data_IF_862347115018
#
_entry.id   IF_862347115018
#
_cell.length_a   1.000
_cell.length_b   1.000
_cell.length_c   1.000
_cell.angle_alpha   90.00
_cell.angle_beta   90.00
_cell.angle_gamma   90.00
#
_symmetry.space_group_name_H-M   'P 1'
#
loop_
_entity.id
_entity.type
_entity.pdbx_description
1 polymer ?
#
# COMPACT_ATOMS: atom_id res chain seq x y z
N UNK A 1 -16.04 -19.91 -12.43
CA UNK A 1 -15.97 -19.71 -11.82
C UNK A 1 -15.50 -19.21 -12.37
N UNK A 2 -15.22 -19.19 -12.10
CA UNK A 2 -14.62 -18.89 -11.75
C UNK A 2 -14.42 -17.98 -11.54
N UNK A 3 -14.52 -18.19 -11.67
CA UNK A 3 -14.07 -17.83 -11.13
C UNK A 3 -13.53 -17.38 -10.97
N UNK A 4 -13.49 -17.53 -11.50
CA UNK A 4 -13.01 -17.10 -11.55
C UNK A 4 -12.14 -16.44 -11.49
N UNK A 5 -12.39 -16.33 -11.85
CA UNK A 5 -12.00 -16.03 -11.67
C UNK A 5 -11.54 -15.25 -11.68
N UNK A 6 -11.68 -15.13 -12.49
CA UNK A 6 -11.11 -13.93 -12.24
C UNK A 6 -11.00 -13.26 -11.79
N UNK A 7 -11.44 -12.16 -12.65
CA UNK A 7 -11.44 -11.03 -11.47
C UNK A 7 -10.89 -11.68 -9.83
N UNK A 8 -10.13 -12.53 -10.29
CA UNK A 8 -10.46 -13.00 -9.16
C UNK A 8 -8.83 -12.40 -8.71
N UNK A 9 -9.00 -12.36 -7.32
CA UNK A 9 -7.92 -12.13 -6.31
C UNK A 9 -6.94 -12.48 -6.78
N UNK A 10 -6.01 -12.05 -6.61
CA UNK A 10 -4.97 -12.66 -7.15
C UNK A 10 -4.50 -13.89 -5.89
N UNK A 11 -3.39 -14.43 -7.17
CA UNK A 11 -3.58 -15.87 -5.79
C UNK A 11 -2.36 -15.62 -4.73
N UNK A 12 -2.51 -16.60 -3.79
CA UNK A 12 -2.36 -16.44 -2.75
C UNK A 12 -1.07 -16.34 -2.72
N UNK A 13 -0.48 -17.11 -3.03
CA UNK A 13 1.46 -17.63 -3.38
C UNK A 13 1.66 -16.41 -4.27
N UNK A 14 0.85 -15.15 -5.22
CA UNK A 14 1.50 -14.07 -5.13
C UNK A 14 1.40 -12.89 -4.68
N UNK A 15 0.34 -13.06 -4.06
CA UNK A 15 0.05 -11.89 -3.04
C UNK A 15 1.03 -11.61 -1.79
N UNK A 16 1.83 -13.42 -1.29
CA UNK A 16 3.26 -13.14 -0.54
C UNK A 16 4.54 -12.68 -1.09
N UNK A 17 3.89 -13.08 -2.13
CA UNK A 17 5.86 -12.20 -3.02
C UNK A 17 6.28 -11.67 -2.52
N UNK A 18 7.56 -11.89 -2.07
CA UNK A 18 8.02 -10.38 -1.44
C UNK A 18 8.85 -9.61 -2.80
N UNK A 19 8.40 -8.05 -1.99
CA UNK A 19 9.05 -7.02 -3.22
C UNK A 19 10.56 -6.95 -3.01
N UNK A 20 11.51 -7.60 -3.56
CA UNK A 20 12.77 -8.12 -3.65
C UNK A 20 13.34 -6.77 -3.42
N UNK A 21 14.20 -6.29 -2.96
CA UNK A 21 15.66 -5.09 -3.37
C UNK A 21 16.68 -6.52 -4.07
N UNK A 22 17.57 -5.78 -4.91
CA UNK A 22 18.17 -6.12 -5.51
C UNK A 22 19.32 -6.71 -4.90
N UNK A 23 19.74 -8.07 -5.06
CA UNK A 23 20.56 -8.74 -3.89
C UNK A 23 21.62 -7.77 -3.62
N UNK A 24 22.37 -8.08 -3.02
CA UNK A 24 23.29 -6.79 -2.64
C UNK A 24 23.29 -6.14 -1.48
N UNK A 25 23.26 -6.55 -0.43
CA UNK A 25 23.11 -5.57 0.84
C UNK A 25 23.56 -4.24 0.70
N UNK A 26 23.62 -3.52 0.94
CA UNK A 26 24.31 -1.81 1.34
C UNK A 26 24.65 -1.53 -0.14
N UNK A 27 23.95 -1.99 -1.10
CA UNK A 27 24.08 -0.92 -2.58
C UNK A 27 22.80 -0.81 -2.89
N UNK A 28 21.44 -1.64 -2.96
CA UNK A 28 20.72 -1.51 -3.11
C UNK A 28 19.38 -0.47 -2.50
N UNK A 29 19.76 0.48 -2.17
CA UNK A 29 19.56 1.68 -1.97
C UNK A 29 18.69 2.44 -3.28
N UNK A 30 19.73 3.06 -4.13
CA UNK A 30 19.66 3.49 -5.40
C UNK A 30 18.50 2.46 -5.84
N UNK A 31 19.10 0.82 -5.75
CA UNK A 31 18.38 0.09 -6.98
C UNK A 31 16.86 0.23 -6.10
N UNK A 32 16.86 -0.20 -5.19
CA UNK A 32 15.34 -0.32 -4.49
C UNK A 32 15.14 1.31 -5.08
N UNK A 33 15.01 2.73 -4.78
CA UNK A 33 14.47 3.52 -5.08
C UNK A 33 13.80 3.59 -6.88
N UNK A 34 14.86 2.75 -7.49
CA UNK A 34 14.58 2.94 -9.21
C UNK A 34 13.46 1.37 -9.12
N UNK A 35 13.34 0.45 -8.09
CA UNK A 35 12.52 0.14 -8.22
C UNK A 35 11.17 0.47 -8.42
N UNK A 36 11.51 1.22 -7.06
CA UNK A 36 9.93 2.23 -6.56
C UNK A 36 9.58 2.91 -7.76
N UNK A 37 10.29 3.01 -8.59
CA UNK A 37 9.91 4.21 -9.76
C UNK A 37 9.30 3.84 -10.97
N UNK A 38 9.11 2.17 -10.86
CA UNK A 38 8.72 1.61 -12.17
C UNK A 38 7.27 1.21 -11.88
N UNK A 39 6.25 1.98 -11.99
CA UNK A 39 4.74 2.03 -12.46
C UNK A 39 4.43 1.07 -12.85
N UNK A 40 4.87 0.70 -13.77
CA UNK A 40 4.22 -1.11 -14.07
C UNK A 40 4.53 -2.11 -13.42
N UNK A 41 5.13 -1.86 -11.82
CA UNK A 41 5.29 -3.09 -11.05
C UNK A 41 4.60 -2.84 -9.75
N UNK A 42 3.91 -1.51 -9.56
CA UNK A 42 3.53 -1.39 -8.89
C UNK A 42 2.02 -1.89 -8.07
N UNK A 43 2.39 -2.01 -7.08
CA UNK A 43 1.00 -2.91 -6.23
C UNK A 43 1.26 -3.36 -4.60
N UNK A 44 0.26 -4.74 -4.84
CA UNK A 44 0.64 -4.85 -3.30
C UNK A 44 1.51 -6.36 -2.99
N UNK A 45 2.41 -6.38 -2.06
CA UNK A 45 3.55 -6.82 -1.63
C UNK A 45 3.95 -7.06 -0.71
N UNK A 46 4.47 -8.30 0.11
CA UNK A 46 4.93 -8.37 1.59
C UNK A 46 6.01 -7.85 1.18
N UNK A 47 6.74 -6.98 2.22
CA UNK A 47 8.30 -6.01 2.44
C UNK A 47 9.09 -7.42 2.71
N UNK A 48 10.43 -7.15 1.20
CA UNK A 48 11.22 -8.08 1.63
C UNK A 48 12.95 -7.72 2.23
N UNK A 49 12.51 -6.21 2.38
CA UNK A 49 13.82 -5.82 3.18
C UNK A 49 13.26 -5.30 4.22
N UNK A 50 14.28 -4.36 5.39
CA UNK A 50 14.22 -3.55 6.52
C UNK A 50 13.35 -2.57 6.41
N UNK A 51 12.38 -2.31 7.24
CA UNK A 51 11.81 -0.99 7.17
C UNK A 51 12.48 0.57 6.67
N UNK A 52 13.97 0.20 7.47
CA UNK A 52 14.71 1.49 7.48
C UNK A 52 15.42 1.34 6.04
N UNK A 53 15.39 0.33 5.03
CA UNK A 53 15.71 0.66 3.80
C UNK A 53 15.07 0.68 2.76
N UNK A 54 13.29 0.36 3.16
CA UNK A 54 12.14 0.74 2.18
C UNK A 54 12.04 2.42 2.81
N UNK A 55 12.53 2.92 3.65
CA UNK A 55 12.30 4.66 4.18
C UNK A 55 13.15 5.24 3.73
N UNK A 56 14.77 4.79 3.32
CA UNK A 56 16.29 5.21 2.49
C UNK A 56 15.52 5.22 1.51
N UNK A 57 15.11 4.45 0.45
CA UNK A 57 14.19 4.21 -0.89
C UNK A 57 13.33 5.25 -0.99
N UNK A 58 12.23 5.07 -0.50
CA UNK A 58 11.27 6.18 -0.81
C UNK A 58 11.50 7.30 -0.60
N UNK A 59 12.31 7.97 0.65
CA UNK A 59 13.35 9.59 0.53
C UNK A 59 14.29 9.57 -0.76
N UNK A 60 15.04 8.66 -1.68
CA UNK A 60 15.52 8.98 -2.35
C UNK A 60 14.83 8.70 -3.69
N UNK A 61 13.83 8.37 -3.87
CA UNK A 61 13.27 8.68 -5.08
C UNK A 61 12.30 9.58 -5.06
N UNK A 62 12.12 10.42 -3.67
CA UNK A 62 10.90 11.35 -3.69
C UNK A 62 9.65 11.07 -3.69
N UNK A 63 9.59 10.25 -3.00
CA UNK A 63 7.85 9.71 -3.34
C UNK A 63 7.50 9.87 -1.27
N UNK A 64 6.15 9.85 -1.25
CA UNK A 64 5.65 9.93 0.42
C UNK A 64 5.72 8.34 0.77
N UNK A 65 5.39 8.47 2.22
CA UNK A 65 5.65 7.26 2.48
C UNK A 65 4.45 7.50 3.87
N UNK A 66 3.30 6.27 4.31
CA UNK A 66 2.74 6.61 4.83
C UNK A 66 2.97 4.70 5.98
N UNK A 67 2.89 5.41 7.25
CA UNK A 67 3.81 4.61 7.68
C UNK A 67 2.43 4.57 8.91
N UNK A 68 1.88 3.06 8.87
CA UNK A 68 0.49 2.44 9.84
C UNK A 68 1.45 1.28 10.43
N UNK A 69 1.02 1.43 11.66
CA UNK A 69 1.25 0.21 12.48
C UNK A 69 -0.05 -0.55 13.12
N UNK A 70 -0.12 -1.61 12.59
CA UNK A 70 -1.63 -2.37 12.84
C UNK A 70 -1.51 -2.88 13.77
N UNK A 71 -0.78 -3.08 14.31
CA UNK A 71 -0.74 -4.16 15.77
C UNK A 71 -1.95 -3.63 16.72
N UNK A 72 -2.80 -5.08 16.79
CA UNK A 72 -3.24 -4.86 17.53
C UNK A 72 -4.95 -4.08 17.21
N UNK A 73 -5.16 -3.57 16.25
CA UNK A 73 -6.09 -3.08 15.19
C UNK A 73 -6.88 -4.21 14.58
N UNK A 74 -8.07 -3.55 15.11
CA UNK A 74 -9.18 -4.85 14.68
C UNK A 74 -10.35 -4.07 14.32
N UNK A 75 -10.82 -4.21 13.37
CA UNK A 75 -12.40 -3.91 12.82
C UNK A 75 -12.14 -2.92 11.94
N UNK A 76 -13.04 -2.55 11.10
CA UNK A 76 -13.28 -1.49 10.02
C UNK A 76 -13.07 -0.05 10.41
N UNK A 77 -13.33 0.23 11.50
CA UNK A 77 -13.33 1.40 11.76
C UNK A 77 -12.01 1.79 12.48
N UNK A 78 -11.48 0.99 13.18
CA UNK A 78 -9.77 1.32 13.54
C UNK A 78 -9.03 1.14 12.13
N UNK A 79 -9.13 0.51 11.67
CA UNK A 79 -8.57 0.25 10.63
C UNK A 79 -8.29 1.56 9.72
N UNK A 80 -9.96 2.06 9.25
CA UNK A 80 -9.78 3.63 8.71
C UNK A 80 -9.37 4.25 9.60
N UNK A 81 -9.24 4.51 10.86
CA UNK A 81 -8.98 5.75 11.43
C UNK A 81 -7.15 5.42 11.48
N UNK A 82 -6.32 4.68 11.18
CA UNK A 82 -5.70 4.41 11.27
C UNK A 82 -4.89 4.54 10.37
N UNK A 83 -5.38 4.29 9.00
CA UNK A 83 -4.85 4.75 7.69
C UNK A 83 -4.97 6.20 7.58
N UNK A 84 -6.00 6.73 8.31
CA UNK A 84 -6.58 8.43 8.54
C UNK A 84 -5.20 9.07 8.90
N UNK A 85 -5.08 8.55 10.15
CA UNK A 85 -3.80 8.90 10.91
C UNK A 85 -2.69 8.86 10.24
N UNK A 86 -2.09 7.65 9.49
CA UNK A 86 -0.80 7.39 8.95
C UNK A 86 -0.70 8.85 7.68
N UNK A 87 -1.76 8.97 7.06
CA UNK A 87 -1.78 9.62 5.86
C UNK A 87 -2.01 11.02 5.63
N UNK A 88 -2.92 11.43 7.45
CA UNK A 88 -3.06 13.25 7.53
C UNK A 88 -4.34 13.23 6.35
N UNK A 89 -4.80 12.10 6.75
CA UNK A 89 -6.57 12.31 5.53
C UNK A 89 -7.22 13.92 6.32
N UNK A 90 -7.72 14.37 5.67
CA UNK A 90 -7.97 15.64 5.91
C UNK A 90 -9.48 15.65 7.55
N UNK A 91 -9.71 16.65 7.77
CA UNK A 91 -10.35 16.65 9.06
C UNK A 91 -12.14 16.32 8.43
N UNK A 92 -12.62 16.11 7.23
CA UNK A 92 -13.55 16.35 7.28
C UNK A 92 -13.40 14.50 6.54
N UNK A 93 -12.61 13.38 6.77
CA UNK A 93 -13.10 12.40 6.13
C UNK A 93 -13.83 11.92 7.19
N UNK A 94 -14.36 10.69 6.12
CA UNK A 94 -15.75 10.20 6.84
C UNK A 94 -15.78 9.03 7.58
N UNK A 95 -14.69 8.52 7.22
CA UNK A 95 -14.34 7.10 8.19
C UNK A 95 -14.91 6.22 7.61
N UNK A 96 -15.49 5.97 6.48
CA UNK A 96 -15.95 4.72 5.89
C UNK A 96 -15.47 4.42 4.64
N UNK A 97 -15.84 3.00 3.76
CA UNK A 97 -14.78 3.02 2.92
C UNK A 97 -14.91 3.52 1.32
N UNK A 98 -16.18 4.36 1.25
CA UNK A 98 -16.24 5.16 -0.07
C UNK A 98 -15.21 6.78 0.37
N UNK A 99 -14.52 7.22 1.69
CA UNK A 99 -14.35 8.00 1.95
C UNK A 99 -12.77 7.88 1.80
N UNK A 100 -12.21 6.75 2.19
CA UNK A 100 -10.85 5.84 1.94
C UNK A 100 -10.54 6.19 0.76
N UNK A 101 -11.56 5.52 -0.15
CA UNK A 101 -11.58 5.04 -2.10
C UNK A 101 -11.03 6.72 -2.02
N UNK A 102 -11.77 7.88 -1.98
CA UNK A 102 -11.48 9.35 -2.46
C UNK A 102 -10.70 9.54 -1.74
N UNK A 103 -10.03 9.60 -0.40
CA UNK A 103 -9.07 9.86 0.14
C UNK A 103 -7.62 9.62 -0.74
N UNK A 104 -7.43 8.50 -0.86
CA UNK A 104 -6.45 7.73 -1.45
C UNK A 104 -6.24 7.83 -3.01
N UNK A 105 -7.60 8.15 -3.65
CA UNK A 105 -7.03 8.62 -4.84
C UNK A 105 -7.60 10.10 -4.80
N UNK A 106 -6.76 11.01 -3.95
CA UNK A 106 -6.69 12.25 -4.36
C UNK A 106 -5.12 12.95 -3.69
N UNK A 107 -5.04 12.65 -2.20
CA UNK A 107 -3.95 13.07 -1.82
C UNK A 107 -3.06 14.54 -1.97
N UNK A 108 -4.17 15.42 -2.14
CA UNK A 108 -3.70 16.28 -2.51
C UNK A 108 -2.99 17.49 -1.59
N UNK A 109 -3.21 17.17 -0.76
CA UNK A 109 -2.47 18.08 0.61
C UNK A 109 -1.26 17.07 0.63
N UNK A 110 -0.55 15.66 0.18
CA UNK A 110 1.03 15.69 0.16
C UNK A 110 1.15 14.90 -1.28
N UNK A 111 1.72 16.19 -2.35
CA UNK A 111 2.37 16.22 -3.04
C UNK A 111 3.37 14.68 -3.37
N UNK A 112 3.41 14.05 -4.35
CA UNK A 112 4.98 13.50 -4.07
C UNK A 112 5.14 12.34 -5.63
N UNK A 113 5.80 12.47 -6.25
CA UNK A 113 6.45 11.77 -7.38
C UNK A 113 5.64 10.16 -7.22
N UNK A 114 5.33 9.56 -6.28
CA UNK A 114 4.26 8.54 -6.25
C UNK A 114 4.45 7.97 -4.49
N UNK A 115 3.54 7.06 -4.35
CA UNK A 115 3.35 7.03 -2.89
C UNK A 115 3.79 5.66 -2.68
N UNK A 116 3.84 5.55 -0.92
CA UNK A 116 4.08 3.89 -0.82
C UNK A 116 3.46 4.34 0.85
N UNK A 117 2.50 2.96 0.76
CA UNK A 117 1.68 2.80 2.13
C UNK A 117 1.89 1.64 2.69
N UNK A 118 2.81 2.12 3.95
CA UNK A 118 3.53 0.63 4.58
C UNK A 118 2.34 0.05 5.89
N UNK A 119 2.34 -1.07 6.07
CA UNK A 119 1.19 -1.84 6.71
C UNK A 119 2.11 -2.11 7.55
N UNK A 120 2.45 -2.18 8.46
CA UNK A 120 3.17 -2.43 9.71
C UNK A 120 2.30 -3.43 10.69
N UNK A 121 2.94 -5.20 11.31
CA UNK A 121 2.60 -6.12 11.69
C UNK A 121 0.33 -6.15 11.91
N UNK A 122 0.49 -6.24 10.06
CA UNK A 122 -0.29 -6.88 9.99
C UNK A 122 -1.07 -7.94 9.50
N UNK A 123 -2.11 -8.51 9.99
CA UNK A 123 -2.57 -9.61 10.00
C UNK A 123 -3.30 -10.03 8.41
N UNK A 124 -3.30 -11.02 8.21
CA UNK A 124 -3.74 -11.69 7.04
C UNK A 124 -4.85 -11.23 6.77
N UNK A 125 -5.83 -11.26 7.49
CA UNK A 125 -6.71 -10.68 7.21
C UNK A 125 -7.59 -8.97 7.69
N UNK A 126 -6.11 -8.14 8.14
CA UNK A 126 -6.34 -6.97 8.54
C UNK A 126 -7.43 -6.57 9.34
N UNK A 127 -7.68 -7.53 10.41
CA UNK A 127 -8.46 -7.45 11.73
C UNK A 127 -9.64 -7.48 10.99
N UNK A 128 -10.09 -7.46 9.83
CA UNK A 128 -11.05 -7.26 9.53
C UNK A 128 -12.09 -8.69 8.59
N UNK A 129 -13.64 -8.58 8.68
CA UNK A 129 -14.68 -9.76 8.38
C UNK A 129 -13.89 -10.07 7.02
N UNK A 130 -14.58 -11.34 6.34
CA UNK A 130 -13.28 -11.32 5.15
C UNK A 130 -14.50 -10.64 3.82
N UNK A 131 -15.69 -9.88 4.35
CA UNK A 131 -16.39 -9.04 3.59
C UNK A 131 -15.71 -7.89 3.29
N UNK A 132 -15.28 -7.06 4.55
CA UNK A 132 -14.79 -5.88 4.80
C UNK A 132 -13.26 -6.07 4.42
N UNK A 133 -12.47 -6.77 3.95
CA UNK A 133 -11.20 -7.36 3.11
C UNK A 133 -11.29 -7.27 2.45
N UNK A 134 -12.47 -7.93 1.26
CA UNK A 134 -12.59 -7.84 0.17
C UNK A 134 -12.45 -6.35 -0.25
N UNK A 135 -13.26 -5.91 0.27
CA UNK A 135 -13.76 -4.31 -0.19
C UNK A 135 -12.48 -3.79 0.00
N UNK A 136 -11.58 -3.50 1.03
CA UNK A 136 -10.26 -3.01 1.73
C UNK A 136 -9.45 -3.14 0.22
N UNK A 137 -9.33 -4.79 -0.32
CA UNK A 137 -8.40 -5.26 -1.28
C UNK A 137 -8.64 -4.40 -2.25
N UNK A 138 -9.99 -4.68 -2.53
CA UNK A 138 -10.60 -3.61 -4.03
C UNK A 138 -10.26 -2.17 -4.13
N UNK A 139 -10.18 -1.38 -2.69
CA UNK A 139 -9.75 -0.18 -2.76
C UNK A 139 -8.85 0.18 -2.79
N UNK A 140 -7.89 -0.77 -2.32
CA UNK A 140 -6.44 -1.03 -2.41
C UNK A 140 -5.63 -1.00 -4.00
N UNK A 141 -6.36 -1.77 -4.61
CA UNK A 141 -6.08 -2.39 -5.95
C UNK A 141 -6.56 -0.76 -7.25
N UNK A 142 -7.76 -0.66 -7.28
CA UNK A 142 -8.16 0.46 -7.89
C UNK A 142 -7.44 1.76 -7.20
N UNK A 143 -6.86 2.11 -6.14
CA UNK A 143 -6.02 3.18 -6.21
C UNK A 143 -4.37 3.05 -6.80
N UNK A 144 -4.26 1.72 -7.15
CA UNK A 144 -2.79 1.63 -7.28
C UNK A 144 -2.89 1.95 -9.48
N UNK A 145 -4.17 1.49 -9.73
CA UNK A 145 -4.77 1.73 -11.15
C UNK A 145 -5.08 2.89 -10.78
N UNK A 146 -5.47 3.91 -10.59
CA UNK A 146 -5.65 5.09 -10.62
C UNK A 146 -4.91 6.23 -10.46
N UNK A 147 -3.52 5.70 -9.47
CA UNK A 147 -2.31 6.54 -9.63
C UNK A 147 -1.49 5.90 -10.84
N UNK A 148 -1.44 4.79 -11.12
CA UNK A 148 -0.68 4.47 -12.56
C UNK A 148 -0.80 4.85 -13.49
N UNK A 149 -2.46 5.59 -13.93
CA UNK A 149 -3.17 6.64 -14.73
C UNK A 149 -2.65 7.60 -15.07
N UNK A 150 -1.77 8.12 -13.41
CA UNK A 150 -1.42 9.63 -13.79
C UNK A 150 0.15 9.58 -13.57
N UNK A 151 0.75 8.39 -13.75
CA UNK A 151 2.02 8.13 -14.18
C UNK A 151 3.06 8.37 -12.76
N UNK A 152 2.00 8.00 -11.60
CA UNK A 152 2.90 7.75 -10.50
C UNK A 152 2.59 6.50 -9.96
N UNK A 153 3.60 5.55 -9.27
CA UNK A 153 3.22 4.60 -8.60
C UNK A 153 3.00 4.50 -7.49
N UNK A 154 1.84 3.96 -6.68
CA UNK A 154 1.47 3.75 -5.90
C UNK A 154 1.35 2.30 -5.00
N UNK A 155 2.64 2.18 -4.34
CA UNK A 155 3.37 1.01 -3.27
C UNK A 155 2.08 0.40 -2.06
N UNK A 156 1.63 -0.91 -2.21
CA UNK A 156 1.26 -1.33 -0.76
C UNK A 156 2.11 -2.26 0.07
N UNK A 157 2.98 -2.00 1.18
CA UNK A 157 3.83 -3.58 1.88
C UNK A 157 2.60 -3.45 2.43
N UNK A 158 3.12 -5.03 3.21
CA UNK A 158 2.95 -5.34 4.60
C UNK A 158 3.98 -6.21 4.64
N UNK A 159 4.53 -5.55 6.21
CA UNK A 159 5.46 -6.71 6.90
C UNK A 159 5.19 -6.96 8.25
#
# INVERSE_FOLDING_TARGET
>A
MQKNSSSSPLPQSEREQSFLPVAGEGREMPALAQQLSNQEAAGSYTLGCSVETLRGAVDAAGFALFDTDLKGVKGKQNLLNALASAANFPPEFGANWDALADALCDLSWREAGGYVLLLRNASDTLGLSANDREIAQDIFADTVVYWRQRNKPFWIFFS
#
